data_IF_168650788766
#
_entry.id   IF_168650788766
#
_cell.length_a   1.000
_cell.length_b   1.000
_cell.length_c   1.000
_cell.angle_alpha   90.00
_cell.angle_beta   90.00
_cell.angle_gamma   90.00
#
_symmetry.space_group_name_H-M   'P 1'
#
loop_
_entity.id
_entity.type
_entity.pdbx_description
1 polymer ?
#
# COMPACT_ATOMS: atom_id res chain seq x y z
N UNK A 1 3.43 -26.18 -25.32
CA UNK A 1 4.08 -26.79 -24.04
C UNK A 1 4.64 -26.25 -22.77
N UNK A 2 6.05 -25.32 -22.87
CA UNK A 2 6.56 -24.30 -22.00
C UNK A 2 5.87 -23.79 -21.44
N UNK A 3 4.92 -22.64 -22.15
CA UNK A 3 4.14 -21.55 -21.54
C UNK A 3 2.26 -22.30 -20.91
N UNK A 4 2.26 -23.60 -21.06
CA UNK A 4 1.58 -23.73 -20.50
C UNK A 4 1.72 -24.23 -18.99
N UNK A 5 2.81 -25.22 -19.00
CA UNK A 5 3.43 -25.73 -17.19
C UNK A 5 3.64 -24.39 -16.70
N UNK A 6 3.97 -23.21 -17.58
CA UNK A 6 4.69 -21.85 -16.22
C UNK A 6 3.00 -21.60 -16.14
N UNK A 7 1.97 -21.55 -16.79
CA UNK A 7 0.54 -20.79 -16.25
C UNK A 7 0.00 -21.51 -15.21
N UNK A 8 0.01 -23.07 -15.00
CA UNK A 8 -0.51 -24.10 -14.70
C UNK A 8 0.55 -24.38 -13.03
N UNK A 9 1.62 -23.74 -12.82
CA UNK A 9 2.64 -23.52 -11.65
C UNK A 9 1.92 -21.98 -11.26
N UNK A 10 1.65 -21.37 -11.71
CA UNK A 10 1.45 -20.17 -11.34
C UNK A 10 -0.09 -20.06 -10.90
N UNK A 11 -1.29 -20.35 -11.53
CA UNK A 11 -2.79 -21.06 -11.10
C UNK A 11 -2.68 -21.38 -10.17
N UNK A 12 -1.28 -22.83 -9.63
CA UNK A 12 -1.44 -23.15 -8.34
C UNK A 12 -1.02 -22.36 -7.33
N UNK A 13 -0.61 -21.40 -7.03
CA UNK A 13 -0.15 -20.43 -6.53
C UNK A 13 -0.89 -19.51 -6.23
N UNK A 14 -1.54 -18.76 -7.33
CA UNK A 14 -2.66 -17.74 -7.06
C UNK A 14 -4.24 -18.92 -6.56
N UNK A 15 -4.59 -19.98 -6.47
CA UNK A 15 -5.69 -20.82 -5.53
C UNK A 15 -5.00 -20.62 -4.14
N UNK A 16 -3.83 -20.97 -4.01
CA UNK A 16 -3.69 -21.42 -2.26
C UNK A 16 -3.32 -19.97 -1.83
N UNK A 17 -2.81 -18.89 -2.84
CA UNK A 17 -3.15 -17.42 -1.91
C UNK A 17 -4.54 -17.20 -1.63
N UNK A 18 -5.56 -17.63 -2.97
CA UNK A 18 -6.72 -16.57 -2.62
C UNK A 18 -7.51 -18.06 -1.69
N UNK A 19 -7.45 -19.07 -1.34
CA UNK A 19 -7.48 -19.96 -0.28
C UNK A 19 -7.02 -19.49 1.04
N UNK A 20 -5.86 -19.23 0.83
CA UNK A 20 -5.11 -18.18 2.58
C UNK A 20 -5.86 -16.66 2.49
N UNK A 21 -5.97 -16.42 1.76
CA UNK A 21 -6.88 -14.62 1.93
C UNK A 21 -8.42 -15.34 2.54
N UNK A 22 -8.95 -15.94 1.67
CA UNK A 22 -10.44 -16.45 2.27
C UNK A 22 -10.50 -16.88 3.55
N UNK A 23 -9.64 -17.57 4.18
CA UNK A 23 -9.46 -18.54 5.57
C UNK A 23 -8.94 -17.18 6.75
N UNK A 24 -8.16 -16.10 6.23
CA UNK A 24 -7.60 -14.93 6.76
C UNK A 24 -8.73 -14.51 7.18
N UNK A 25 -9.70 -14.04 6.05
CA UNK A 25 -11.39 -13.07 5.83
C UNK A 25 -12.12 -13.66 7.14
N UNK A 26 -11.83 -15.35 6.70
CA UNK A 26 -13.14 -15.26 7.72
C UNK A 26 -12.90 -15.32 9.12
N UNK A 27 -11.49 -15.47 9.58
CA UNK A 27 -11.35 -15.59 10.75
C UNK A 27 -11.52 -14.47 11.00
N UNK A 28 -10.58 -12.92 11.08
CA UNK A 28 -10.84 -11.79 10.95
C UNK A 28 -12.23 -11.29 11.13
N UNK A 29 -13.50 -11.71 10.59
CA UNK A 29 -14.73 -11.37 10.98
C UNK A 29 -15.38 -12.01 11.74
N UNK A 30 -15.07 -13.36 12.24
CA UNK A 30 -15.35 -14.64 13.08
C UNK A 30 -14.77 -13.76 14.35
N UNK A 31 -13.34 -13.20 14.68
CA UNK A 31 -13.14 -12.76 15.39
C UNK A 31 -13.68 -11.39 16.35
N UNK A 32 -13.92 -10.50 14.91
CA UNK A 32 -14.63 -9.18 16.03
C UNK A 32 -16.16 -9.86 16.56
N UNK A 33 -16.72 -11.12 15.73
CA UNK A 33 -18.23 -11.09 16.57
C UNK A 33 -17.47 -11.69 17.64
N UNK A 34 -16.44 -12.32 18.01
CA UNK A 34 -16.20 -13.16 19.34
C UNK A 34 -15.92 -12.24 20.17
N UNK A 35 -14.67 -11.24 19.92
CA UNK A 35 -14.82 -9.97 20.76
C UNK A 35 -15.93 -9.37 21.65
N UNK A 36 -17.24 -9.30 20.65
CA UNK A 36 -18.07 -8.36 20.70
C UNK A 36 -18.84 -9.19 21.70
N UNK A 37 -18.95 -10.75 21.62
CA UNK A 37 -19.82 -11.46 22.47
C UNK A 37 -18.91 -11.61 23.95
N UNK A 38 -17.68 -11.90 23.85
CA UNK A 38 -16.97 -11.68 24.60
C UNK A 38 -17.22 -10.70 25.59
N UNK A 39 -16.79 -9.10 25.31
CA UNK A 39 -17.20 -8.00 25.81
C UNK A 39 -18.53 -7.90 26.74
N UNK A 40 -19.39 -8.21 25.94
CA UNK A 40 -20.74 -8.61 26.25
C UNK A 40 -21.05 -9.20 27.65
N UNK A 41 -20.68 -10.26 27.52
CA UNK A 41 -20.18 -11.78 28.44
C UNK A 41 -19.65 -11.32 29.82
N UNK A 42 -18.59 -10.60 29.45
CA UNK A 42 -17.57 -10.17 30.43
C UNK A 42 -18.48 -8.80 31.84
N UNK A 43 -18.91 -7.54 30.45
CA UNK A 43 -19.85 -7.01 30.75
C UNK A 43 -20.99 -7.01 31.72
N UNK A 44 -21.79 -8.24 31.38
CA UNK A 44 -22.47 -9.43 32.51
C UNK A 44 -22.08 -9.29 33.29
N UNK A 45 -21.35 -10.00 33.77
CA UNK A 45 -20.47 -10.48 34.59
C UNK A 45 -20.18 -9.37 36.51
N UNK A 46 -19.75 -8.31 35.24
CA UNK A 46 -18.52 -7.19 36.28
C UNK A 46 -19.83 -6.60 36.64
N UNK A 47 -21.32 -5.71 36.00
CA UNK A 47 -22.04 -4.87 36.48
C UNK A 47 -22.99 -5.52 37.05
N UNK A 48 -23.24 -6.54 37.11
CA UNK A 48 -24.19 -7.47 38.04
C UNK A 48 -25.72 -7.25 37.75
N UNK A 49 -26.09 -5.88 36.46
CA UNK A 49 -27.13 -5.79 36.22
C UNK A 49 -27.49 -6.27 34.58
N UNK A 50 -28.66 -6.39 34.53
CA UNK A 50 -29.23 -6.62 33.15
C UNK A 50 -28.91 -6.07 32.06
N UNK A 51 -28.37 -6.46 31.04
CA UNK A 51 -27.95 -5.17 30.23
C UNK A 51 -28.93 -5.04 29.49
N UNK A 52 -28.99 -3.75 29.33
CA UNK A 52 -30.82 -3.21 28.50
C UNK A 52 -29.94 -3.27 26.71
N UNK A 53 -31.17 -3.28 26.39
CA UNK A 53 -31.35 -3.80 24.66
C UNK A 53 -30.86 -2.35 24.10
N UNK A 54 -30.96 -1.14 24.76
CA UNK A 54 -30.25 0.29 24.36
C UNK A 54 -28.42 0.40 24.34
N UNK A 55 -27.70 -0.52 25.24
CA UNK A 55 -26.59 -0.59 25.55
C UNK A 55 -26.04 -1.12 24.46
N UNK A 56 -26.35 -2.64 24.64
CA UNK A 56 -26.13 -3.91 23.08
C UNK A 56 -25.95 -3.27 21.94
N UNK A 57 -27.20 -2.48 21.60
CA UNK A 57 -27.52 -1.84 20.31
C UNK A 57 -26.08 -0.77 20.12
N UNK A 58 -25.65 0.55 21.44
CA UNK A 58 -24.79 1.27 21.19
C UNK A 58 -23.39 0.75 21.07
N UNK A 59 -23.09 -0.28 21.86
CA UNK A 59 -22.14 -1.62 21.74
C UNK A 59 -21.76 -2.38 20.49
N UNK A 60 -22.80 -2.99 20.05
CA UNK A 60 -22.59 -3.04 18.46
C UNK A 60 -22.22 -2.37 17.70
N UNK A 61 -22.93 -1.15 17.68
CA UNK A 61 -22.65 0.06 16.49
C UNK A 61 -20.99 0.59 16.59
N UNK A 62 -20.51 0.69 18.06
CA UNK A 62 -18.97 1.08 18.09
C UNK A 62 -18.06 -0.12 17.16
N UNK A 63 -18.69 -1.65 17.82
CA UNK A 63 -17.48 -2.60 17.64
C UNK A 63 -17.87 -2.04 16.19
N UNK A 64 -18.76 -2.53 15.00
CA UNK A 64 -18.94 -2.43 13.85
C UNK A 64 -18.01 -1.21 13.27
N UNK A 65 -17.82 0.21 13.65
CA UNK A 65 -17.45 0.90 13.50
C UNK A 65 -15.77 0.65 13.94
N UNK A 66 -15.03 0.06 15.19
CA UNK A 66 -13.69 -0.25 15.07
C UNK A 66 -13.22 -1.42 14.46
N UNK A 67 -14.18 -2.25 13.53
CA UNK A 67 -13.79 -3.12 12.70
C UNK A 67 -12.79 -2.90 11.52
N UNK A 68 -13.22 -1.80 10.97
CA UNK A 68 -12.55 -1.31 9.73
C UNK A 68 -11.31 -0.47 10.28
N UNK A 69 -11.06 0.21 11.29
CA UNK A 69 -9.35 0.54 11.43
C UNK A 69 -9.08 -0.26 12.04
N UNK A 70 -9.45 -1.32 12.73
CA UNK A 70 -8.60 -2.65 13.07
C UNK A 70 -7.77 -3.21 11.85
N UNK A 71 -9.14 -3.60 11.07
CA UNK A 71 -8.57 -4.47 9.70
C UNK A 71 -7.23 -3.68 9.36
N UNK A 72 -7.31 -2.58 8.93
CA UNK A 72 -6.43 -1.34 8.24
C UNK A 72 -5.47 -1.53 8.88
N UNK A 73 -4.98 -1.21 10.03
CA UNK A 73 -4.00 -1.00 10.54
C UNK A 73 -2.57 -1.86 10.11
N UNK A 74 -2.51 -3.50 10.00
CA UNK A 74 -1.79 -4.12 9.77
C UNK A 74 -1.58 -4.35 8.11
N UNK A 75 -2.48 -4.17 7.87
CA UNK A 75 -2.12 -3.54 5.86
C UNK A 75 -1.65 -2.68 5.90
N UNK A 76 -1.60 -0.89 6.02
CA UNK A 76 -1.07 -0.16 6.07
C UNK A 76 0.60 0.00 6.58
N UNK A 77 1.18 -1.02 7.60
CA UNK A 77 2.41 -1.26 8.06
C UNK A 77 3.58 -1.48 6.77
N UNK A 78 2.79 -2.83 6.20
CA UNK A 78 3.61 -3.00 4.65
C UNK A 78 3.98 -2.14 3.85
N UNK A 79 2.38 -1.42 3.65
CA UNK A 79 2.36 -0.12 2.90
C UNK A 79 3.17 1.03 3.34
N UNK A 80 3.02 1.21 4.13
CA UNK A 80 4.79 2.66 4.39
C UNK A 80 5.83 1.65 4.11
N UNK A 81 6.19 0.47 4.54
CA UNK A 81 7.85 0.01 4.80
C UNK A 81 7.99 0.09 2.80
N UNK A 82 6.62 -0.61 1.84
CA UNK A 82 7.17 -0.58 0.60
C UNK A 82 7.53 0.91 0.02
N UNK A 83 6.47 1.76 0.23
CA UNK A 83 6.45 3.59 0.34
C UNK A 83 7.98 4.09 0.35
N UNK A 84 8.31 3.61 1.43
CA UNK A 84 9.40 4.20 1.85
C UNK A 84 10.96 3.75 1.20
N UNK A 85 10.96 2.52 1.26
CA UNK A 85 11.55 1.94 -0.24
C UNK A 85 11.84 2.33 -1.46
N UNK A 86 10.48 1.98 -2.22
CA UNK A 86 9.82 3.00 -3.25
C UNK A 86 10.79 4.31 -3.69
N UNK A 87 10.89 5.03 -2.46
CA UNK A 87 11.09 6.15 -2.64
C UNK A 87 11.97 6.61 -2.65
N UNK A 88 12.87 5.84 -1.89
CA UNK A 88 14.56 5.63 -1.68
C UNK A 88 15.33 5.22 -3.10
N UNK A 89 14.07 3.95 -3.98
CA UNK A 89 14.76 3.70 -5.06
C UNK A 89 14.44 5.60 -6.42
N UNK A 90 13.62 5.94 -5.96
CA UNK A 90 13.15 7.45 -6.68
C UNK A 90 14.61 8.20 -6.66
N UNK A 91 14.52 8.37 -5.56
CA UNK A 91 15.68 9.24 -4.97
C UNK A 91 16.68 9.30 -5.63
N UNK A 92 17.04 7.90 -5.63
CA UNK A 92 18.75 7.13 -6.06
C UNK A 92 18.66 7.43 -7.54
N UNK A 93 17.37 7.10 -8.64
CA UNK A 93 17.27 7.72 -9.88
C UNK A 93 17.51 8.93 -10.17
N UNK A 94 16.85 9.89 -9.50
CA UNK A 94 16.54 11.49 -9.79
C UNK A 94 18.34 11.53 -9.39
N UNK A 95 19.10 11.45 -8.50
CA UNK A 95 20.39 11.37 -8.06
C UNK A 95 21.74 10.87 -9.13
N UNK A 96 20.82 10.25 -10.18
CA UNK A 96 21.98 9.96 -10.83
C UNK A 96 22.27 11.02 -12.12
N UNK A 97 23.81 10.93 -12.58
CA UNK A 97 24.50 11.88 -13.08
C UNK A 97 23.26 12.11 -14.01
N UNK A 98 23.53 12.78 -14.94
CA UNK A 98 22.51 13.16 -16.57
C UNK A 98 23.20 12.75 -17.37
N UNK A 99 22.61 11.62 -18.04
CA UNK A 99 23.04 11.27 -19.18
C UNK A 99 23.54 12.73 -20.55
N UNK A 100 25.21 12.08 -20.51
CA UNK A 100 25.79 13.10 -21.90
C UNK A 100 25.02 13.23 -23.01
N UNK A 101 24.80 14.24 -23.82
CA UNK A 101 24.24 14.37 -24.91
C UNK A 101 24.78 13.78 -26.08
N UNK A 102 26.16 13.24 -25.72
CA UNK A 102 27.24 12.64 -27.04
C UNK A 102 26.82 11.39 -26.89
N UNK A 103 25.75 11.02 -27.13
CA UNK A 103 25.61 9.07 -27.18
C UNK A 103 25.96 8.65 -28.61
N UNK A 104 26.52 7.47 -28.93
CA UNK A 104 27.19 7.45 -30.16
C UNK A 104 26.05 6.68 -31.11
N UNK A 105 24.65 6.48 -30.59
CA UNK A 105 23.62 6.35 -31.02
C UNK A 105 22.65 7.18 -30.92
N UNK A 106 22.81 8.25 -30.40
CA UNK A 106 22.15 9.84 -30.83
C UNK A 106 22.43 10.52 -32.09
N UNK A 107 21.43 10.69 -32.93
CA UNK A 107 21.43 11.42 -34.17
C UNK A 107 21.53 12.98 -33.71
N UNK A 108 22.87 13.45 -34.41
CA UNK A 108 22.60 15.27 -34.06
C UNK A 108 21.79 15.49 -34.60
N UNK A 109 20.79 15.47 -35.60
CA UNK A 109 19.77 16.07 -36.04
C UNK A 109 18.64 16.00 -35.55
N UNK A 110 18.33 15.22 -34.00
CA UNK A 110 17.45 14.99 -33.25
C UNK A 110 17.68 16.15 -31.86
N UNK A 111 18.81 16.28 -31.86
CA UNK A 111 19.27 17.72 -31.17
C UNK A 111 18.13 18.62 -30.77
N UNK A 112 17.79 19.41 -29.63
CA UNK A 112 17.18 20.47 -29.54
C UNK A 112 18.13 21.61 -29.92
N UNK A 113 18.02 22.26 -30.81
CA UNK A 113 18.66 23.87 -30.52
C UNK A 113 18.95 24.65 -29.96
N UNK A 114 18.28 24.37 -28.90
CA UNK A 114 17.66 24.82 -27.47
C UNK A 114 18.96 24.69 -26.56
N UNK A 115 20.43 25.27 -26.72
CA UNK A 115 20.89 24.90 -25.19
C UNK A 115 20.74 25.92 -23.63
N UNK A 116 19.99 24.51 -22.77
CA UNK A 116 19.98 24.75 -21.55
C UNK A 116 21.17 25.26 -20.35
N UNK A 117 21.21 26.16 -20.26
CA UNK A 117 22.51 26.36 -19.34
C UNK A 117 21.83 27.35 -17.88
N UNK A 118 22.38 26.60 -16.98
CA UNK A 118 22.17 26.36 -15.73
C UNK A 118 23.27 27.28 -14.92
N UNK A 119 22.63 28.76 -14.51
CA UNK A 119 23.83 29.65 -14.13
C UNK A 119 23.72 29.46 -13.12
N UNK A 120 24.85 28.78 -12.37
CA UNK A 120 24.95 28.13 -10.89
C UNK A 120 25.08 29.89 -9.52
N UNK A 121 24.72 31.09 -10.41
CA UNK A 121 25.28 32.36 -9.70
C UNK A 121 23.73 33.21 -8.81
N UNK A 122 23.05 32.72 -9.94
CA UNK A 122 21.26 33.45 -10.13
C UNK A 122 20.57 32.06 -9.74
N UNK A 123 20.85 31.25 -9.78
CA UNK A 123 19.73 30.17 -10.08
C UNK A 123 18.74 30.03 -11.25
N UNK A 124 18.71 30.85 -12.30
CA UNK A 124 18.17 30.86 -13.48
C UNK A 124 18.99 30.15 -14.44
N UNK A 125 17.25 29.63 -15.42
CA UNK A 125 17.72 28.77 -16.23
C UNK A 125 17.32 30.07 -17.64
N UNK A 126 18.32 29.37 -18.37
CA UNK A 126 18.66 30.10 -19.33
C UNK A 126 18.42 29.50 -20.41
N UNK A 127 17.62 29.39 -21.48
CA UNK A 127 17.59 28.64 -22.57
C UNK A 127 17.54 29.51 -23.75
N UNK A 128 18.98 29.52 -24.35
CA UNK A 128 19.23 29.89 -25.59
C UNK A 128 19.39 29.31 -26.14
N UNK A 129 18.22 30.09 -27.36
CA UNK A 129 17.94 29.63 -29.18
C UNK A 129 18.91 30.91 -29.62
N UNK A 130 20.19 30.30 -30.51
CA UNK A 130 20.69 30.64 -31.08
C UNK A 130 20.01 32.03 -31.76
#
# INVERSE_FOLDING_TARGET
>A
NFVQNVREKELQILRSDSICVAFNTFITQTSSIIVTLVTFSLFSKIEGRPIMPADVFTGLALFNQLTVPLYIIPFVIPMVINAIVSTRRLVDFLLLPEVDLTLPWRDDSDAPDARVEFVPDSGSVLVSLF
#
